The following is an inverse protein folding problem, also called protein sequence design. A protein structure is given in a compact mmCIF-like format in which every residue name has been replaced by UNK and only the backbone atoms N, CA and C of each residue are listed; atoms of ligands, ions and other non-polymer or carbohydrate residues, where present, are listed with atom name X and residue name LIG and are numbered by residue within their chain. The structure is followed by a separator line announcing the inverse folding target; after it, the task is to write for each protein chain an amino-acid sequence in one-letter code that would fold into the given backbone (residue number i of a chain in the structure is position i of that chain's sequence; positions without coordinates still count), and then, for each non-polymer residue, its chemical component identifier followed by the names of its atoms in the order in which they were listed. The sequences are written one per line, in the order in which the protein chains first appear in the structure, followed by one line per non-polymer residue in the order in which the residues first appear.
data_IF_634078649625
#
_entry.id   IF_634078649625
#
_cell.length_a   1.000
_cell.length_b   1.000
_cell.length_c   1.000
_cell.angle_alpha   90.00
_cell.angle_beta   90.00
_cell.angle_gamma   90.00
#
_symmetry.space_group_name_H-M   'P 1'
#
loop_
_entity.id
_entity.type
_entity.pdbx_description
1 polymer ?
#
# COMPACT_ATOMS: atom_id res chain seq x y z
N UNK A 1 -8.09 -25.59 -6.60
CA UNK A 1 -7.21 -24.62 -7.55
C UNK A 1 -6.33 -23.43 -7.15
N UNK A 2 -5.56 -23.30 -7.26
CA UNK A 2 -4.39 -22.59 -6.90
C UNK A 2 -5.20 -21.03 -7.27
N UNK A 3 -5.21 -19.75 -5.80
CA UNK A 3 -5.80 -18.67 -6.01
C UNK A 3 -5.13 -18.00 -6.79
N UNK A 4 -5.54 -16.92 -7.44
CA UNK A 4 -4.33 -15.96 -8.39
C UNK A 4 -3.55 -15.04 -7.37
N UNK A 5 -3.16 -15.29 -6.31
CA UNK A 5 -2.47 -14.67 -5.16
C UNK A 5 -1.50 -13.93 -5.68
N UNK A 6 -0.88 -12.61 -5.81
CA UNK A 6 0.07 -12.05 -5.86
C UNK A 6 1.24 -12.46 -5.35
N UNK A 7 2.34 -13.35 -6.00
CA UNK A 7 3.12 -13.96 -6.03
C UNK A 7 3.98 -13.47 -4.82
N UNK A 8 4.08 -11.35 -4.77
CA UNK A 8 4.76 -10.94 -3.50
C UNK A 8 4.59 -11.83 -1.95
N UNK A 9 3.22 -12.20 -2.03
CA UNK A 9 2.52 -13.05 -0.93
C UNK A 9 2.86 -14.09 -0.71
N UNK A 10 3.68 -15.06 -1.54
CA UNK A 10 3.55 -16.59 -1.40
C UNK A 10 4.86 -16.61 0.14
N UNK A 11 4.17 -17.73 0.77
CA UNK A 11 4.86 -17.84 2.01
C UNK A 11 4.79 -16.84 3.10
N UNK A 12 4.10 -16.10 3.32
CA UNK A 12 3.62 -14.87 3.63
C UNK A 12 3.07 -14.69 4.65
N UNK A 13 2.27 -14.18 6.28
CA UNK A 13 1.50 -14.10 6.88
C UNK A 13 0.41 -13.12 6.41
N UNK A 14 0.29 -13.36 4.58
CA UNK A 14 -0.72 -11.43 4.37
C UNK A 14 -1.52 -13.02 2.64
N UNK A 15 -2.50 -12.29 3.00
CA UNK A 15 -3.38 -13.28 1.66
C UNK A 15 -4.18 -11.95 1.47
N UNK A 16 -4.38 -12.11 0.06
CA UNK A 16 -5.23 -10.91 -0.78
C UNK A 16 -6.43 -11.08 -0.95
N UNK A 17 -8.11 -9.94 -0.52
CA UNK A 17 -8.62 -10.25 -1.03
C UNK A 17 -9.42 -9.14 -1.83
N UNK A 18 -9.33 -9.20 -3.10
CA UNK A 18 -10.11 -8.47 -4.12
C UNK A 18 -11.79 -8.64 -4.39
N UNK A 19 -12.48 -7.88 -3.61
CA UNK A 19 -14.10 -8.65 -3.86
C UNK A 19 -14.55 -8.06 -4.86
N UNK A 20 -14.23 -6.68 -5.52
CA UNK A 20 -14.33 -5.99 -7.06
C UNK A 20 -13.48 -6.85 -8.46
N UNK A 21 -14.27 -6.79 -9.11
CA UNK A 21 -13.84 -7.03 -10.69
C UNK A 21 -12.98 -5.88 -11.67
N UNK A 22 -12.75 -5.63 -12.26
CA UNK A 22 -12.17 -4.88 -13.99
C UNK A 22 -11.28 -3.86 -13.11
N UNK A 23 -11.25 -2.50 -13.57
CA UNK A 23 -10.53 -1.48 -13.22
C UNK A 23 -10.78 -0.66 -12.08
N UNK A 24 -10.28 -0.35 -11.31
CA UNK A 24 -10.30 0.49 -10.00
C UNK A 24 -10.51 2.21 -10.48
N UNK A 25 -12.13 2.80 -10.69
CA UNK A 25 -12.21 3.71 -11.09
C UNK A 25 -11.86 4.46 -10.16
N UNK A 26 -10.94 5.26 -9.18
CA UNK A 26 -10.09 5.73 -8.51
C UNK A 26 -8.98 6.44 -9.16
N UNK A 27 -8.25 6.01 -10.49
CA UNK A 27 -7.49 6.29 -11.01
C UNK A 27 -6.57 6.83 -10.83
N UNK A 28 -5.94 6.15 -9.97
CA UNK A 28 -4.71 6.80 -8.68
C UNK A 28 -3.35 6.99 -10.20
N UNK A 29 -2.53 7.81 -9.78
CA UNK A 29 -1.67 7.98 -11.11
C UNK A 29 -0.46 6.73 -10.34
N UNK A 30 0.22 6.18 -11.54
CA UNK A 30 1.16 5.37 -11.52
C UNK A 30 0.96 4.34 -10.25
N UNK A 31 -0.41 3.83 -10.42
CA UNK A 31 -1.08 2.90 -10.02
C UNK A 31 -0.87 1.78 -10.77
N UNK A 32 -0.11 0.52 -9.98
CA UNK A 32 0.36 -0.91 -10.92
C UNK A 32 -1.03 -1.51 -11.57
N UNK A 33 -2.11 -1.07 -10.89
CA UNK A 33 -3.37 -1.97 -11.71
C UNK A 33 -4.18 -1.01 -12.87
N UNK A 34 -3.52 0.12 -12.80
CA UNK A 34 -4.31 1.09 -14.15
C UNK A 34 -3.20 1.33 -15.42
N UNK A 35 -2.35 1.09 -15.00
CA UNK A 35 -0.76 1.11 -15.67
C UNK A 35 -0.23 -0.05 -16.19
N UNK A 36 -1.56 -0.96 -16.95
CA UNK A 36 -0.71 -2.81 -17.68
C UNK A 36 -0.18 -3.39 -16.43
N UNK A 37 0.70 -3.17 -15.83
CA UNK A 37 1.77 -4.33 -14.48
C UNK A 37 0.61 -5.64 -14.18
N UNK A 38 -0.69 -5.25 -14.26
CA UNK A 38 -1.62 -6.11 -13.84
C UNK A 38 -3.31 -6.40 -14.56
N UNK A 39 -3.14 -7.28 -14.81
CA UNK A 39 -4.45 -7.36 -16.03
C UNK A 39 -5.23 -6.90 -14.39
N UNK A 40 -6.61 -6.79 -15.25
CA UNK A 40 -7.85 -6.31 -14.30
C UNK A 40 -8.49 -7.63 -13.94
N UNK A 41 -9.20 -8.07 -12.86
CA UNK A 41 -9.50 -9.34 -12.56
C UNK A 41 -11.05 -9.41 -13.53
N UNK A 42 -10.82 -10.07 -14.12
CA UNK A 42 -12.36 -10.73 -14.41
C UNK A 42 -13.22 -11.39 -13.18
N UNK A 43 -13.03 -11.58 -12.66
CA UNK A 43 -13.97 -12.30 -11.09
C UNK A 43 -12.94 -11.79 -9.84
N UNK A 44 -14.23 -11.89 -9.05
CA UNK A 44 -13.18 -11.71 -7.43
C UNK A 44 -12.17 -12.40 -7.27
N UNK A 45 -11.15 -12.22 -6.56
CA UNK A 45 -10.50 -12.77 -5.41
C UNK A 45 -10.89 -12.95 -3.98
N UNK A 46 -11.43 -13.95 -3.95
CA UNK A 46 -11.80 -13.95 -2.82
C UNK A 46 -11.67 -15.71 -2.14
N UNK A 47 -10.58 -15.67 -1.05
CA UNK A 47 -10.31 -16.75 -0.39
C UNK A 47 -10.90 -16.97 0.28
N UNK A 48 -11.44 -18.87 0.37
CA UNK A 48 -12.56 -19.38 1.39
C UNK A 48 -11.52 -19.30 2.58
N UNK A 49 -12.33 -19.03 3.86
CA UNK A 49 -11.85 -19.57 5.47
C UNK A 49 -10.71 -20.47 5.57
N UNK A 50 -10.85 -21.33 4.44
CA UNK A 50 -9.86 -22.53 4.79
C UNK A 50 -8.54 -22.39 4.36
N UNK A 51 -8.63 -21.39 3.03
CA UNK A 51 -7.68 -21.00 2.36
C UNK A 51 -6.92 -19.89 3.27
N UNK A 52 -7.55 -19.46 3.65
CA UNK A 52 -6.64 -18.25 4.50
C UNK A 52 -5.97 -18.67 5.86
N UNK A 53 -7.08 -19.67 6.73
CA UNK A 53 -6.25 -20.34 7.78
C UNK A 53 -5.90 -19.22 8.44
N UNK A 54 -4.84 -19.31 9.60
CA UNK A 54 -4.23 -17.83 10.57
C UNK A 54 -3.93 -16.65 9.55
N UNK A 55 -3.59 -17.26 8.30
CA UNK A 55 -3.12 -15.37 8.03
C UNK A 55 -3.99 -14.37 7.80
N UNK A 56 -3.40 -13.14 7.61
CA UNK A 56 -4.35 -11.72 8.02
C UNK A 56 -4.89 -11.37 6.60
N UNK A 57 -5.72 -11.33 6.60
CA UNK A 57 -6.39 -10.78 5.16
C UNK A 57 -6.17 -9.39 4.70
N UNK A 58 -5.57 -9.36 3.70
CA UNK A 58 -5.44 -7.80 3.08
C UNK A 58 -6.20 -7.56 1.97
N UNK A 59 -7.38 -6.47 2.61
CA UNK A 59 -8.22 -6.44 1.59
C UNK A 59 -8.03 -5.30 0.45
N UNK A 60 -8.28 -5.32 -0.61
CA UNK A 60 -8.16 -4.22 -1.96
C UNK A 60 -6.72 -4.36 -1.96
N UNK A 61 -5.76 -4.49 -2.32
CA UNK A 61 -4.91 -4.66 -2.69
C UNK A 61 -4.19 -4.03 -4.53
N UNK A 62 -5.42 -4.18 -5.04
CA UNK A 62 -5.45 -3.85 -6.01
C UNK A 62 -6.69 -2.86 -6.65
N UNK A 63 -7.57 -2.75 -5.41
CA UNK A 63 -8.65 -1.69 -5.78
C UNK A 63 -9.03 -0.88 -4.52
N UNK A 64 -9.48 -0.01 -4.21
CA UNK A 64 -9.59 1.08 -3.02
C UNK A 64 -11.03 0.16 -2.26
N UNK A 65 -11.03 0.39 -0.87
CA UNK A 65 -12.05 -0.61 0.07
C UNK A 65 -13.24 0.20 0.11
N UNK A 66 -13.06 1.76 -0.60
CA UNK A 66 -14.14 2.72 -0.14
C UNK A 66 -15.29 2.74 -1.25
N UNK A 67 -15.13 2.08 -2.35
CA UNK A 67 -15.39 1.38 -3.73
C UNK A 67 -16.44 0.88 -3.81
N UNK A 68 -17.31 0.69 -4.37
CA UNK A 68 -18.48 -0.36 -4.01
C UNK A 68 -18.22 -0.69 -2.36
N UNK A 69 -18.05 -0.45 -1.42
CA UNK A 69 -17.64 -0.20 -0.14
C UNK A 69 -18.96 -1.55 0.65
N UNK A 70 -20.00 -1.13 0.53
CA UNK A 70 -20.87 -2.39 0.89
C UNK A 70 -20.88 -3.69 0.41
N UNK A 71 -20.35 -4.27 -0.74
CA UNK A 71 -19.76 -5.42 -1.61
C UNK A 71 -18.89 -5.91 -0.42
N UNK A 72 -17.59 -4.58 -0.43
CA UNK A 72 -16.59 -5.13 -0.32
C UNK A 72 -16.24 -5.87 1.89
N UNK A 73 -17.34 -4.94 2.06
CA UNK A 73 -17.75 -5.10 3.73
C UNK A 73 -18.44 -6.36 3.91
N UNK A 74 -19.72 -6.99 3.04
CA UNK A 74 -20.62 -7.97 3.19
C UNK A 74 -19.57 -9.28 2.66
N UNK A 75 -18.48 -9.11 1.58
CA UNK A 75 -17.94 -10.62 0.80
C UNK A 75 -16.70 -10.76 2.24
N UNK A 76 -16.07 -10.03 3.02
CA UNK A 76 -15.06 -9.94 4.08
C UNK A 76 -15.48 -9.97 5.14
N UNK A 77 -16.49 -9.95 5.67
CA UNK A 77 -16.92 -10.16 6.76
C UNK A 77 -16.48 -11.41 7.84
N UNK A 78 -16.84 -12.48 7.11
CA UNK A 78 -16.16 -13.76 7.40
C UNK A 78 -14.70 -14.21 7.79
N UNK A 79 -13.49 -13.16 7.21
CA UNK A 79 -12.47 -12.65 7.31
C UNK A 79 -12.49 -12.49 9.51
N UNK A 80 -11.97 -13.48 10.19
CA UNK A 80 -11.57 -12.29 11.80
C UNK A 80 -10.20 -11.52 11.56
N UNK A 81 -9.14 -12.06 11.03
CA UNK A 81 -7.74 -11.29 11.23
C UNK A 81 -8.23 -10.28 9.74
N UNK A 82 -8.33 -9.29 9.78
CA UNK A 82 -8.04 -8.70 7.96
C UNK A 82 -7.76 -6.90 8.34
N UNK A 83 -7.59 -6.10 7.70
CA UNK A 83 -7.47 -5.03 7.33
C UNK A 83 -7.59 -4.32 5.83
N UNK A 84 -8.21 -3.20 5.69
CA UNK A 84 -8.83 -2.45 4.38
C UNK A 84 -7.59 -1.27 3.87
N UNK A 85 -6.80 -1.47 2.60
CA UNK A 85 -6.10 -0.65 1.68
C UNK A 85 -7.56 0.51 1.32
N UNK A 86 -7.14 1.66 1.42
CA UNK A 86 -8.11 3.03 0.46
C UNK A 86 -6.60 4.02 0.41
N UNK A 87 -7.31 4.53 -0.94
CA UNK A 87 -6.36 6.54 -0.82
C UNK A 87 -7.38 7.60 -0.61
N UNK A 88 -9.25 6.89 -0.50
CA UNK A 88 -10.04 7.66 -0.25
C UNK A 88 -10.14 7.47 1.24
N UNK A 89 -10.21 8.97 2.38
CA UNK A 89 -10.20 9.45 3.42
C UNK A 89 -10.97 9.07 4.07
N UNK A 90 -12.06 8.00 4.26
CA UNK A 90 -12.83 7.50 4.77
C UNK A 90 -12.28 6.16 5.20
N UNK A 91 -11.89 5.89 6.69
CA UNK A 91 -11.52 5.05 7.42
C UNK A 91 -12.68 4.43 8.49
N UNK A 92 -14.14 4.17 8.41
CA UNK A 92 -15.12 3.85 9.18
C UNK A 92 -15.44 2.17 8.02
N UNK A 93 -14.06 1.32 8.43
CA UNK A 93 -13.70 0.26 8.46
C UNK A 93 -13.98 -0.62 9.67
N UNK A 94 -14.69 -2.26 9.74
CA UNK A 94 -14.66 -3.21 10.99
C UNK A 94 -13.33 -3.37 11.53
N UNK A 95 -12.07 -3.21 10.86
CA UNK A 95 -10.84 -3.31 11.13
C UNK A 95 -9.98 -2.21 10.89
N UNK A 96 -8.51 -2.51 11.23
CA UNK A 96 -7.33 -1.54 10.97
C UNK A 96 -7.21 -1.03 9.16
N UNK A 97 -6.93 0.61 9.11
CA UNK A 97 -6.61 0.75 7.35
C UNK A 97 -5.47 1.22 7.55
N UNK A 98 -4.99 0.51 6.46
CA UNK A 98 -3.37 1.64 5.99
C UNK A 98 -4.51 2.28 4.76
N UNK A 99 -3.89 4.02 4.90
CA UNK A 99 -4.43 4.83 3.77
C UNK A 99 -3.34 5.27 2.95
N UNK A 100 -3.36 5.70 1.31
CA UNK A 100 -2.56 5.75 1.07
C UNK A 100 -2.34 7.66 0.94
N UNK A 101 -1.88 8.39 0.72
CA UNK A 101 -2.20 9.85 1.34
C UNK A 101 -1.46 10.44 0.18
N UNK A 102 -0.82 10.04 -1.13
CA UNK A 102 -0.78 10.75 -2.04
C UNK A 102 -1.11 9.98 -3.30
N UNK A 103 -2.42 9.91 -3.42
CA UNK A 103 -2.78 8.90 -4.74
C UNK A 103 -3.05 9.15 -5.77
N UNK A 104 -3.03 10.77 -5.70
CA UNK A 104 -3.25 12.00 -7.30
C UNK A 104 -2.66 11.98 -8.27
N UNK A 105 -2.80 12.88 -8.86
CA UNK A 105 -2.86 12.72 -10.52
C UNK A 105 -1.07 13.90 -10.49
N UNK A 106 -1.31 14.57 -9.65
CA UNK A 106 -0.04 15.89 -9.33
C UNK A 106 1.00 15.43 -9.39
N UNK A 107 1.84 13.68 -9.65
CA UNK A 107 2.75 13.15 -9.46
C UNK A 107 3.57 12.90 -8.04
N UNK A 108 2.73 13.06 -7.09
CA UNK A 108 2.73 12.78 -5.72
C UNK A 108 3.10 14.22 -5.08
N UNK A 109 2.88 15.24 -5.57
CA UNK A 109 3.37 16.26 -4.87
C UNK A 109 2.52 17.24 -3.70
N UNK A 110 1.15 16.06 -4.32
CA UNK A 110 0.44 16.73 -2.32
C UNK A 110 0.18 15.64 -1.80
N UNK A 111 -0.14 15.50 -0.41
CA UNK A 111 -0.63 14.77 0.47
C UNK A 111 -1.50 14.85 1.42
N UNK A 112 -2.78 14.45 1.50
CA UNK A 112 -3.77 14.31 2.30
C UNK A 112 -3.76 13.87 3.52
N UNK A 113 -4.19 14.99 4.42
CA UNK A 113 -4.04 15.00 6.05
C UNK A 113 -5.35 14.99 6.79
N UNK A 114 -6.04 14.11 6.85
CA UNK A 114 -7.22 13.62 6.99
C UNK A 114 -7.44 13.89 8.77
N UNK A 115 -7.08 14.69 9.34
CA UNK A 115 -6.72 14.69 10.76
C UNK A 115 -8.62 15.11 11.45
N UNK A 116 -9.33 15.54 10.94
CA UNK A 116 -10.92 15.68 11.46
C UNK A 116 -11.70 14.39 10.96
N UNK A 117 -10.93 13.18 10.46
CA UNK A 117 -11.56 11.73 10.63
C UNK A 117 -11.57 11.17 11.88
N UNK A 118 -13.19 11.06 12.15
CA UNK A 118 -13.22 10.59 13.02
C UNK A 118 -12.99 8.97 13.54
N UNK A 119 -12.28 8.42 12.68
CA UNK A 119 -11.58 6.98 12.36
C UNK A 119 -10.55 7.10 12.34
N UNK A 120 -9.79 8.50 12.16
CA UNK A 120 -8.55 8.60 12.32
C UNK A 120 -7.30 7.35 13.20
N UNK A 121 -8.02 7.23 14.36
CA UNK A 121 -7.57 6.16 15.53
C UNK A 121 -7.65 4.56 14.50
N UNK A 122 -8.20 4.20 13.55
CA UNK A 122 -8.12 3.12 12.30
C UNK A 122 -6.92 3.02 11.98
N UNK A 123 -6.04 4.05 12.04
CA UNK A 123 -5.08 3.79 10.80
C UNK A 123 -3.77 3.08 11.55
N UNK A 124 -3.59 1.55 11.00
CA UNK A 124 -2.71 0.92 11.28
C UNK A 124 -0.97 1.58 10.87
N UNK A 125 -1.53 2.07 9.55
CA UNK A 125 0.03 2.78 8.41
C UNK A 125 -0.74 3.55 7.69
N UNK A 126 -0.07 4.87 7.31
CA UNK A 126 0.23 5.57 5.98
C UNK A 126 1.21 5.16 5.25
N UNK A 127 0.37 4.83 3.59
CA UNK A 127 1.50 4.51 2.47
C UNK A 127 1.77 6.04 1.67
N UNK A 128 2.55 6.06 1.97
CA UNK A 128 3.31 7.36 0.82
C UNK A 128 4.17 6.80 -0.18
N UNK A 129 3.89 7.15 -1.44
CA UNK A 129 4.53 7.24 -2.82
C UNK A 129 5.49 8.10 -2.72
N UNK A 130 7.07 8.11 -2.41
CA UNK A 130 8.15 8.43 -2.45
C UNK A 130 9.13 8.68 -3.56
N UNK A 131 9.38 9.62 -4.07
CA UNK A 131 10.75 9.88 -5.35
C UNK A 131 11.47 10.57 -5.17
N UNK A 132 12.33 11.02 -6.07
CA UNK A 132 13.52 12.14 -5.65
C UNK A 132 13.12 13.27 -6.01
N UNK A 133 12.08 13.71 -6.68
CA UNK A 133 11.07 15.17 -6.87
C UNK A 133 10.10 15.33 -5.78
N UNK A 134 9.83 14.63 -4.11
CA UNK A 134 8.60 14.78 -4.07
C UNK A 134 8.93 14.49 -2.07
N UNK A 135 9.97 14.94 -2.03
CA UNK A 135 10.45 14.80 -0.77
C UNK A 135 10.51 15.47 0.29
N UNK A 136 10.13 16.73 -0.26
CA UNK A 136 9.69 17.60 0.97
C UNK A 136 8.26 17.74 1.64
N UNK A 137 7.37 17.14 0.87
CA UNK A 137 6.12 16.40 1.08
C UNK A 137 6.03 15.34 2.10
N UNK A 138 7.00 14.31 1.67
CA UNK A 138 7.51 13.23 2.11
C UNK A 138 7.75 13.28 3.34
N UNK A 139 9.07 14.47 3.89
CA UNK A 139 9.02 15.09 5.37
C UNK A 139 7.63 15.20 6.36
N UNK A 140 7.19 16.01 5.44
CA UNK A 140 5.96 16.75 6.28
C UNK A 140 4.84 15.71 6.45
N UNK A 141 4.91 14.53 5.69
CA UNK A 141 3.74 13.75 5.74
C UNK A 141 4.67 12.42 6.84
N UNK A 142 5.59 12.00 6.79
CA UNK A 142 6.49 11.44 8.20
C UNK A 142 6.45 12.35 9.06
N UNK A 143 6.81 13.60 9.17
CA UNK A 143 6.85 14.26 10.73
C UNK A 143 5.16 14.10 11.14
N UNK A 144 4.37 14.56 10.04
CA UNK A 144 2.82 14.89 10.82
C UNK A 144 2.58 13.04 11.05
N UNK A 145 2.16 12.30 10.46
CA UNK A 145 1.99 10.92 10.85
C UNK A 145 2.74 9.95 11.97
N UNK A 146 4.03 10.13 12.24
CA UNK A 146 5.31 9.60 13.07
C UNK A 146 4.99 10.57 14.58
N UNK A 147 4.27 11.77 14.41
CA UNK A 147 4.36 12.26 15.45
C UNK A 147 3.09 11.87 16.44
N UNK A 148 1.96 11.25 15.54
CA UNK A 148 0.97 10.32 16.05
C UNK A 148 1.00 9.16 16.46
N UNK A 149 2.50 8.25 16.05
CA UNK A 149 2.99 7.12 16.70
C UNK A 149 2.20 6.68 15.39
N UNK A 150 1.38 6.87 14.51
CA UNK A 150 1.22 5.95 13.10
C UNK A 150 2.59 6.13 12.03
N UNK A 151 2.92 4.69 11.79
CA UNK A 151 3.96 4.33 11.03
C UNK A 151 3.61 4.35 9.30
N UNK A 152 4.68 5.01 9.05
CA UNK A 152 4.60 5.97 7.30
C UNK A 152 5.44 4.71 6.36
N UNK A 153 4.41 3.83 5.33
CA UNK A 153 5.34 3.22 4.47
C UNK A 153 5.70 3.47 3.16
N UNK A 154 6.98 3.77 3.07
CA UNK A 154 7.34 4.36 1.92
C UNK A 154 7.76 3.63 0.93
N UNK A 155 6.92 3.65 -0.36
CA UNK A 155 6.74 3.07 -1.49
C UNK A 155 7.55 3.64 -2.74
N UNK A 156 7.84 2.66 -3.51
CA UNK A 156 8.94 3.53 -4.51
C UNK A 156 8.01 2.61 -6.03
N UNK A 157 8.05 3.30 -6.35
CA UNK A 157 7.02 3.53 -7.76
C UNK A 157 7.89 3.16 -8.96
N UNK A 158 6.97 2.07 -9.84
CA UNK A 158 7.30 2.14 -11.26
C UNK A 158 6.54 2.74 -11.82
N UNK A 159 7.76 3.14 -13.11
CA UNK A 159 6.44 4.01 -14.08
C UNK A 159 6.71 3.88 -15.45
N UNK A 160 5.56 3.15 -16.18
CA UNK A 160 6.04 2.29 -17.58
C UNK A 160 6.16 3.62 -18.71
N UNK A 161 5.82 4.63 -18.41
CA UNK A 161 6.06 5.98 -19.31
C UNK A 161 6.97 6.45 -18.66
N UNK A 162 7.93 7.49 -19.78
CA UNK A 162 8.98 8.25 -19.34
C UNK A 162 8.73 9.92 -18.68
N UNK A 163 7.15 10.03 -19.82
CA UNK A 163 6.67 11.40 -19.00
C UNK A 163 5.89 10.96 -17.62
N UNK A 164 5.75 10.37 -16.74
CA UNK A 164 5.68 10.03 -15.81
C UNK A 164 6.80 10.36 -14.77
N UNK A 165 8.10 10.35 -15.44
CA UNK A 165 8.96 10.32 -14.11
C UNK A 165 9.61 12.27 -14.03
N UNK A 166 9.67 12.47 -13.49
CA UNK A 166 9.76 14.11 -13.36
C UNK A 166 11.80 14.50 -13.14
N UNK A 167 12.64 13.38 -12.68
CA UNK A 167 13.85 13.29 -12.09
C UNK A 167 14.58 12.36 -13.01
N UNK A 168 14.84 12.09 -14.34
CA UNK A 168 15.16 10.88 -14.88
C UNK A 168 16.27 10.50 -14.66
N UNK A 169 17.29 11.26 -13.86
CA UNK A 169 18.73 11.19 -13.96
C UNK A 169 18.91 9.88 -12.38
N UNK A 170 18.16 9.87 -12.27
CA UNK A 170 17.95 9.37 -11.15
C UNK A 170 17.28 7.84 -10.88
N UNK A 171 16.36 8.05 -12.41
CA UNK A 171 15.92 6.47 -12.61
C UNK A 171 16.87 5.81 -14.00
N UNK A 172 16.43 4.71 -13.90
CA UNK A 172 16.64 3.91 -15.06
C UNK A 172 15.47 2.53 -16.10
N UNK A 173 16.04 2.48 -16.73
CA UNK A 173 14.97 1.90 -17.66
C UNK A 173 15.36 0.62 -17.76
N UNK A 174 14.29 -0.42 -17.17
CA UNK A 174 14.61 -1.89 -17.21
C UNK A 174 13.82 -2.10 -18.29
N UNK A 175 13.98 -3.12 -19.50
CA UNK A 175 13.53 -3.57 -20.29
C UNK A 175 12.78 -5.03 -20.04
N UNK A 176 11.94 -5.35 -20.16
CA UNK A 176 10.92 -6.43 -19.54
C UNK A 176 10.36 -7.04 -21.02
N UNK A 177 10.08 -8.38 -21.03
CA UNK A 177 9.28 -8.84 -22.19
C UNK A 177 7.49 -8.75 -22.08
N UNK A 178 7.03 -8.58 -20.72
CA UNK A 178 5.80 -8.04 -20.76
C UNK A 178 5.42 -6.64 -20.10
N UNK A 179 6.34 -6.30 -19.87
CA UNK A 179 6.29 -4.84 -18.94
C UNK A 179 7.36 -4.18 -19.00
N UNK A 180 7.98 -3.11 -19.69
CA UNK A 180 9.67 -2.49 -19.42
C UNK A 180 8.21 -1.18 -18.46
N UNK A 181 9.67 -0.76 -17.71
CA UNK A 181 9.24 0.27 -16.76
C UNK A 181 10.77 1.01 -16.52
N UNK A 182 10.67 2.04 -16.12
CA UNK A 182 11.48 2.90 -15.26
C UNK A 182 11.34 2.98 -13.72
N UNK A 183 12.37 2.72 -13.22
CA UNK A 183 12.18 2.63 -11.19
C UNK A 183 13.48 3.36 -10.94
N UNK A 184 13.67 3.83 -9.63
CA UNK A 184 14.69 4.46 -9.10
C UNK A 184 15.61 4.10 -9.35
N UNK A 185 17.43 4.89 -8.83
CA UNK A 185 18.44 4.06 -9.37
C UNK A 185 18.88 3.44 -7.34
N UNK A 186 19.66 2.57 -7.88
CA UNK A 186 20.14 2.20 -5.95
C UNK A 186 20.37 2.87 -5.62
N UNK A 187 21.43 4.29 -6.16
CA UNK A 187 22.07 5.23 -5.48
C UNK A 187 21.38 5.97 -4.38
N UNK A 188 19.90 6.30 -5.58
CA UNK A 188 18.68 7.32 -5.46
C UNK A 188 18.13 7.08 -4.06
N UNK A 189 17.53 5.40 -4.09
CA UNK A 189 16.66 5.20 -3.37
C UNK A 189 17.70 4.68 -1.66
N UNK A 190 18.34 4.30 -1.79
CA UNK A 190 19.55 3.90 -0.45
C UNK A 190 19.50 5.53 0.04
N UNK A 191 19.97 6.79 -0.72
CA UNK A 191 19.50 7.98 0.01
C UNK A 191 18.64 8.57 0.64
N UNK A 192 17.26 8.20 -0.33
CA UNK A 192 15.95 8.33 0.42
C UNK A 192 15.79 7.28 1.67
N UNK A 193 15.93 6.39 1.75
CA UNK A 193 16.17 6.09 2.88
C UNK A 193 16.72 5.99 4.62
N UNK A 194 18.46 6.63 3.52
CA UNK A 194 19.21 6.87 4.55
C UNK A 194 18.56 8.01 5.80
N UNK A 195 17.65 8.63 4.83
CA UNK A 195 17.96 10.52 5.07
C UNK A 195 16.26 9.75 6.19
N UNK A 196 15.66 8.83 6.65
CA UNK A 196 15.01 8.38 7.68
C UNK A 196 15.15 7.36 8.50
N UNK A 197 16.34 7.00 8.60
CA UNK A 197 17.06 5.53 9.47
C UNK A 197 16.65 6.13 10.44
N UNK A 198 16.78 6.77 11.20
CA UNK A 198 16.43 7.17 13.01
C UNK A 198 15.27 6.79 12.98
N UNK A 199 14.18 7.01 12.26
CA UNK A 199 12.51 6.98 12.45
C UNK A 199 12.60 5.84 12.28
N UNK A 200 11.93 4.62 13.89
CA UNK A 200 11.69 3.27 13.98
C UNK A 200 9.97 3.20 13.02
N UNK A 201 9.39 4.26 13.36
CA UNK A 201 8.56 4.44 12.80
C UNK A 201 7.96 4.97 10.77
N UNK A 202 9.31 4.46 10.25
CA UNK A 202 9.52 4.52 8.72
C UNK A 202 9.83 3.76 8.09
N UNK A 203 8.82 2.87 7.62
CA UNK A 203 9.17 1.69 7.24
C UNK A 203 8.99 1.49 5.64
N UNK A 204 10.39 0.66 5.14
CA UNK A 204 10.30 0.71 3.52
C UNK A 204 9.52 -0.31 3.08
N UNK A 205 8.93 -0.37 1.99
CA UNK A 205 8.14 -1.70 1.59
C UNK A 205 9.00 -1.52 0.20
N UNK A 206 9.32 -3.17 0.71
CA UNK A 206 10.37 -3.68 0.01
C UNK A 206 11.52 -3.15 0.36
N UNK A 207 11.85 -3.84 1.40
CA UNK A 207 13.51 -3.83 1.62
C UNK A 207 14.60 -3.45 1.00
N UNK A 208 14.67 -4.50 -0.46
CA UNK A 208 15.77 -4.44 -1.21
C UNK A 208 15.45 -3.67 -2.60
N UNK A 209 15.74 -2.79 -3.49
CA UNK A 209 15.67 -2.44 -4.59
C UNK A 209 15.67 -3.54 -5.26
N UNK A 210 14.14 -3.18 -6.16
CA UNK A 210 13.83 -3.89 -7.24
C UNK A 210 12.96 -5.21 -6.70
N UNK A 211 13.08 -6.17 -5.79
CA UNK A 211 12.18 -7.06 -5.07
C UNK A 211 12.55 -7.93 -3.58
N UNK A 212 11.36 -7.22 -3.40
CA UNK A 212 11.01 -7.65 -1.90
C UNK A 212 9.64 -8.85 -1.87
N UNK A 213 10.06 -9.56 -1.64
CA UNK A 213 8.49 -10.63 -0.80
C UNK A 213 8.20 -10.23 0.35
N UNK A 214 6.90 -10.00 0.12
CA UNK A 214 6.22 -9.76 1.75
C UNK A 214 6.71 -10.70 3.15
N UNK A 215 6.89 -11.81 2.70
CA UNK A 215 7.12 -12.77 4.02
C UNK A 215 8.66 -12.39 4.38
N UNK A 216 9.25 -11.96 3.60
CA UNK A 216 10.78 -10.90 3.99
C UNK A 216 10.45 -9.57 4.48
N UNK A 217 9.55 -8.91 4.24
CA UNK A 217 8.88 -7.41 4.50
C UNK A 217 8.57 -7.61 6.06
N UNK A 218 7.65 -8.39 6.28
CA UNK A 218 6.53 -8.42 7.55
C UNK A 218 5.75 -7.24 8.37
N UNK A 219 6.23 -6.05 7.57
CA UNK A 219 5.60 -5.08 8.05
C UNK A 219 4.23 -4.92 8.41
N UNK A 220 3.26 -5.30 6.60
CA UNK A 220 1.92 -5.38 7.13
C UNK A 220 1.58 -6.34 8.50
N UNK A 221 2.17 -7.60 8.89
CA UNK A 221 1.32 -7.93 9.83
C UNK A 221 2.19 -7.28 11.67
N UNK A 222 2.91 -6.51 11.18
CA UNK A 222 3.57 -6.16 12.67
C UNK A 222 3.00 -4.49 12.71
N UNK A 223 2.76 -3.83 11.80
CA UNK A 223 1.47 -3.16 11.62
C UNK A 223 -0.51 -3.59 12.38
N UNK A 224 -0.49 -4.62 12.09
CA UNK A 224 -1.78 -5.24 12.04
C UNK A 224 -1.99 -5.64 13.39
N UNK A 225 -0.84 -6.53 14.07
CA UNK A 225 -0.50 -6.89 15.71
C UNK A 225 -0.48 -5.58 16.21
N UNK A 226 -0.05 -4.52 16.39
CA UNK A 226 0.38 -3.48 16.83
C UNK A 226 -0.86 -2.74 16.90
N UNK A 227 -1.37 -2.37 15.74
CA UNK A 227 -3.04 -1.77 15.49
C UNK A 227 -3.80 -2.48 16.68
N UNK A 228 -4.32 -4.19 16.84
CA UNK A 228 -4.81 -4.92 17.49
C UNK A 228 -4.44 -4.85 18.59
N UNK A 229 -3.09 -4.69 19.20
CA UNK A 229 -2.43 -4.68 20.89
C UNK A 229 -2.97 -3.35 21.60
N UNK A 230 -3.07 -2.18 20.66
CA UNK A 230 -3.30 -0.67 21.14
C UNK A 230 -5.23 -1.05 22.06
N UNK A 231 -6.06 -1.88 21.08
CA UNK A 231 -7.25 -1.70 21.20
C UNK A 231 -7.98 -2.71 22.44
N UNK A 232 -6.86 -3.68 22.98
CA UNK A 232 -6.22 -4.35 24.49
C UNK A 232 -6.44 -3.24 25.60
N UNK A 233 -5.15 -2.20 25.36
CA UNK A 233 -5.18 -1.10 27.05
C UNK A 233 -5.61 -0.42 26.44
N UNK A 234 -6.82 0.01 25.79
CA UNK A 234 -8.19 0.97 25.73
C UNK A 234 -9.22 0.53 26.27
N UNK A 235 -9.79 -0.49 26.49
CA UNK A 235 -11.04 -1.38 27.45
C UNK A 235 -10.89 -0.85 28.97
#
# INVERSE_FOLDING_TARGET
MKSDQNPKLFGSSIIDAIPQTGHCPNKCNACFYNNGFYRPLDKPQVPTVEEVGDRIVRVNSGHDSNIEKGLVLKTTEKYEKKFYNTSIANFGFPGPVIFTANPKEDKGFTACYPDTNKYFHKLMAVRFRVDTWNLYICDECVKHYTARGIPVLLTFMRYPLYEQVVDIQHYEFHKHIINSYYCIKEEAFNKIVARYADNKLVQVCGKKYGNSYCKNCGYCQENYERAMGKKKEGK
#
